data_IF_943381142992
#
_entry.id   IF_943381142992
#
_cell.length_a   1.000
_cell.length_b   1.000
_cell.length_c   1.000
_cell.angle_alpha   90.00
_cell.angle_beta   90.00
_cell.angle_gamma   90.00
#
_symmetry.space_group_name_H-M   'P 1'
#
loop_
_entity.id
_entity.type
_entity.pdbx_description
1 polymer ?
#
# COMPACT_ATOMS: atom_id res chain seq x y z
N UNK A 1 -8.83 26.03 63.52
CA UNK A 1 -7.93 24.96 64.14
C UNK A 1 -7.03 24.05 63.21
N UNK A 2 -5.73 24.18 64.19
CA UNK A 2 -4.59 23.94 62.77
C UNK A 2 -3.86 23.10 63.69
N UNK A 3 -3.10 22.03 63.56
CA UNK A 3 -2.85 21.28 63.55
C UNK A 3 -1.65 20.03 62.72
N UNK A 4 -0.40 20.86 62.34
CA UNK A 4 0.71 20.17 61.97
C UNK A 4 1.25 18.51 62.94
N UNK A 5 2.06 18.06 62.36
CA UNK A 5 2.81 17.21 62.90
C UNK A 5 3.69 16.73 61.81
N UNK A 6 5.12 17.07 62.35
CA UNK A 6 6.37 17.27 62.20
C UNK A 6 7.13 15.71 62.31
N UNK A 7 8.15 14.77 61.61
CA UNK A 7 9.37 14.38 61.66
C UNK A 7 9.24 12.94 62.53
N UNK A 8 9.98 12.05 62.56
CA UNK A 8 10.52 11.44 63.35
C UNK A 8 11.52 9.98 62.02
N UNK A 9 12.60 10.05 61.41
CA UNK A 9 13.51 9.35 60.53
C UNK A 9 14.50 8.32 61.84
N UNK A 10 14.83 7.64 61.20
CA UNK A 10 16.53 6.79 61.28
C UNK A 10 16.45 5.83 60.29
N UNK A 11 17.63 5.07 59.84
CA UNK A 11 18.17 4.92 59.03
C UNK A 11 18.06 2.85 58.95
N UNK A 12 18.18 2.70 57.45
CA UNK A 12 18.75 1.45 57.59
C UNK A 12 20.11 0.92 56.32
N UNK A 13 20.77 0.06 57.04
CA UNK A 13 22.52 -0.16 56.31
C UNK A 13 22.35 -1.38 55.84
N UNK A 14 22.47 -1.41 54.49
CA UNK A 14 22.79 -2.49 53.85
C UNK A 14 23.77 -2.11 52.38
N UNK A 15 25.01 -1.96 52.36
CA UNK A 15 25.41 -1.63 51.26
C UNK A 15 27.10 -2.99 51.66
N UNK A 16 26.17 -3.94 51.03
CA UNK A 16 28.12 -5.06 50.74
C UNK A 16 27.36 -6.06 49.37
N UNK A 17 28.55 -5.58 48.41
CA UNK A 17 29.00 -6.10 47.05
C UNK A 17 28.35 -6.57 46.49
N UNK A 18 27.79 -6.11 45.25
CA UNK A 18 28.43 -6.46 44.12
C UNK A 18 29.32 -6.37 43.46
N UNK A 19 29.69 -7.60 43.07
CA UNK A 19 30.97 -8.38 42.76
C UNK A 19 31.01 -7.74 41.23
N UNK A 20 32.11 -7.51 41.19
CA UNK A 20 32.55 -7.37 39.46
C UNK A 20 32.98 -8.55 39.43
N UNK A 21 31.37 -8.72 38.04
CA UNK A 21 31.99 -9.54 36.51
C UNK A 21 32.84 -9.52 35.79
N UNK A 22 33.63 -10.13 35.49
CA UNK A 22 34.58 -10.15 34.16
C UNK A 22 34.14 -9.97 32.99
N UNK A 23 34.30 -8.84 32.05
CA UNK A 23 34.05 -8.76 30.65
C UNK A 23 34.00 -10.27 29.54
N UNK A 24 32.93 -10.55 29.08
CA UNK A 24 33.20 -11.76 27.85
C UNK A 24 34.30 -11.73 26.91
N UNK A 25 34.75 -12.62 26.59
CA UNK A 25 36.10 -12.25 25.34
C UNK A 25 34.96 -11.51 24.17
N UNK A 26 35.88 -10.84 23.72
CA UNK A 26 35.26 -10.39 22.41
C UNK A 26 35.26 -11.49 21.13
N UNK A 27 34.12 -11.64 20.58
CA UNK A 27 34.05 -12.80 19.19
C UNK A 27 34.76 -12.29 18.12
N UNK A 28 34.96 -13.24 17.11
CA UNK A 28 35.77 -13.29 16.18
C UNK A 28 35.03 -12.60 14.84
N UNK A 29 35.85 -11.49 14.10
CA UNK A 29 34.84 -11.10 13.50
C UNK A 29 34.74 -11.94 11.96
N UNK A 30 33.56 -12.80 12.03
CA UNK A 30 32.95 -13.03 10.83
C UNK A 30 32.83 -12.37 9.84
N UNK A 31 33.73 -12.71 8.16
CA UNK A 31 33.70 -12.03 6.79
C UNK A 31 32.21 -12.29 6.91
N UNK A 32 31.42 -11.06 6.13
CA UNK A 32 30.09 -11.55 5.46
C UNK A 32 30.22 -12.20 4.07
N UNK A 33 30.34 -13.32 3.77
CA UNK A 33 29.33 -13.61 2.55
C UNK A 33 28.04 -13.20 2.04
N UNK A 34 28.28 -13.00 1.09
CA UNK A 34 26.28 -12.76 0.87
C UNK A 34 25.43 -13.81 0.54
N UNK A 35 24.60 -14.09 1.29
CA UNK A 35 24.19 -15.20 1.33
C UNK A 35 22.94 -14.90 0.53
N UNK A 36 22.92 -15.86 -0.59
CA UNK A 36 22.00 -16.35 -1.74
C UNK A 36 20.78 -16.07 -1.16
N UNK A 37 19.56 -15.57 -1.74
CA UNK A 37 18.00 -15.73 -1.86
C UNK A 37 17.54 -16.88 -1.42
N UNK A 38 17.82 -17.54 0.05
CA UNK A 38 16.75 -19.18 0.10
C UNK A 38 15.36 -18.61 -0.75
N UNK A 39 14.78 -19.10 -1.52
CA UNK A 39 13.26 -18.74 -1.55
C UNK A 39 12.72 -19.76 -1.22
N UNK A 40 11.99 -19.86 0.63
CA UNK A 40 11.15 -20.19 0.99
C UNK A 40 10.11 -20.45 0.07
N UNK A 41 9.58 -21.63 0.30
CA UNK A 41 8.05 -22.03 -0.70
C UNK A 41 7.15 -20.95 -0.21
N UNK A 42 6.07 -20.68 -1.47
CA UNK A 42 5.08 -19.82 -1.26
C UNK A 42 4.19 -20.43 -0.27
N UNK A 43 3.64 -19.75 0.90
CA UNK A 43 2.64 -20.15 1.58
C UNK A 43 1.56 -20.42 0.56
N UNK A 44 0.81 -21.37 0.78
CA UNK A 44 -0.55 -22.06 0.34
C UNK A 44 -1.33 -21.02 0.00
N UNK A 45 -2.38 -21.19 -1.06
CA UNK A 45 -3.22 -19.87 -1.62
C UNK A 45 -4.52 -20.28 -0.70
N UNK A 46 -4.42 -18.98 0.63
CA UNK A 46 -5.30 -18.14 1.07
C UNK A 46 -6.16 -17.53 0.21
N UNK A 47 -6.93 -17.44 0.69
CA UNK A 47 -8.16 -15.95 -0.26
C UNK A 47 -7.43 -14.97 0.57
N UNK A 48 -7.30 -14.03 0.02
CA UNK A 48 -6.75 -12.62 0.50
C UNK A 48 -7.68 -12.37 1.81
N UNK A 49 -7.03 -11.23 3.05
CA UNK A 49 -7.97 -11.15 4.28
C UNK A 49 -8.98 -9.72 4.00
N UNK A 50 -8.80 -9.49 2.73
CA UNK A 50 -9.25 -8.04 1.82
C UNK A 50 -11.09 -9.13 1.34
N UNK A 51 -10.82 -10.46 1.51
CA UNK A 51 -11.92 -11.21 0.98
C UNK A 51 -13.16 -11.09 2.29
N UNK A 52 -14.21 -10.80 1.84
CA UNK A 52 -15.16 -10.59 3.58
C UNK A 52 -14.86 -9.37 3.96
N UNK A 53 -14.56 -8.57 4.18
CA UNK A 53 -13.40 -6.90 4.50
C UNK A 53 -14.46 -6.02 3.65
N UNK A 54 -13.29 -6.25 2.21
CA UNK A 54 -13.86 -4.98 1.35
C UNK A 54 -15.20 -5.07 0.45
N UNK A 55 -16.23 -4.79 -0.16
CA UNK A 55 -16.88 -4.92 -1.01
C UNK A 55 -16.79 -5.81 -2.55
N UNK A 56 -17.57 -6.15 -3.17
CA UNK A 56 -17.32 -6.65 -4.35
C UNK A 56 -16.22 -6.50 -5.53
N UNK A 57 -15.44 -6.17 -5.64
CA UNK A 57 -14.59 -4.99 -7.13
C UNK A 57 -15.59 -4.24 -8.04
N UNK A 58 -16.29 -4.85 -8.09
CA UNK A 58 -17.88 -4.65 -9.24
C UNK A 58 -18.27 -3.57 -8.48
N UNK A 59 -18.28 -4.10 -7.24
CA UNK A 59 -19.91 -3.10 -6.40
C UNK A 59 -18.36 -1.66 -5.94
N UNK A 60 -16.70 -2.21 -6.21
CA UNK A 60 -16.03 -0.78 -6.00
C UNK A 60 -16.12 -0.06 -6.41
N UNK A 61 -16.15 -0.71 -7.88
CA UNK A 61 -16.31 0.66 -9.01
C UNK A 61 -17.36 1.34 -9.20
N UNK A 62 -18.50 0.31 -9.18
CA UNK A 62 -19.68 1.39 -8.95
C UNK A 62 -19.83 2.15 -8.08
N UNK A 63 -19.37 2.16 -6.35
CA UNK A 63 -19.69 2.88 -5.77
C UNK A 63 -18.81 4.22 -5.75
N UNK A 64 -17.02 3.71 -6.47
CA UNK A 64 -16.34 4.91 -7.27
C UNK A 64 -17.38 5.58 -7.89
N UNK A 65 -17.44 4.99 -8.74
CA UNK A 65 -17.97 5.92 -10.25
C UNK A 65 -19.40 6.86 -9.80
N UNK A 66 -20.36 6.35 -8.86
CA UNK A 66 -22.09 7.04 -8.44
C UNK A 66 -21.07 8.16 -7.33
N UNK A 67 -20.03 8.07 -6.92
CA UNK A 67 -19.44 8.99 -5.26
C UNK A 67 -18.56 10.39 -6.40
N UNK A 68 -17.87 9.80 -7.03
CA UNK A 68 -16.86 10.61 -8.23
C UNK A 68 -17.08 11.17 -9.36
N UNK A 69 -17.89 9.91 -10.53
CA UNK A 69 -19.01 10.46 -11.37
C UNK A 69 -18.75 9.20 -12.51
N UNK A 70 -19.96 9.01 -12.82
CA UNK A 70 -20.22 7.97 -13.77
C UNK A 70 -20.04 8.36 -14.96
N UNK A 71 -20.27 9.16 -15.46
CA UNK A 71 -19.81 10.17 -16.87
C UNK A 71 -18.57 10.00 -17.33
N UNK A 72 -17.93 10.37 -16.37
CA UNK A 72 -16.75 10.70 -16.52
C UNK A 72 -15.46 9.45 -16.47
N UNK A 73 -15.85 8.27 -15.46
CA UNK A 73 -15.09 6.86 -15.15
C UNK A 73 -14.57 6.37 -16.61
N UNK A 74 -13.61 6.26 -16.45
CA UNK A 74 -12.27 5.59 -17.87
C UNK A 74 -12.18 5.00 -16.95
N UNK A 75 -11.69 3.23 -17.26
CA UNK A 75 -10.47 2.84 -17.27
C UNK A 75 -9.58 2.89 -18.06
N UNK A 76 -7.97 3.18 -17.63
CA UNK A 76 -7.01 3.01 -18.47
C UNK A 76 -5.77 2.28 -17.97
N UNK A 77 -5.22 2.31 -19.03
CA UNK A 77 -3.87 1.13 -18.55
C UNK A 77 -2.88 1.45 -17.07
N UNK A 78 -2.74 0.76 -16.68
CA UNK A 78 -2.21 0.89 -15.40
C UNK A 78 -0.87 1.05 -15.56
N UNK A 79 0.33 2.05 -14.91
CA UNK A 79 1.80 1.99 -14.87
C UNK A 79 2.56 0.76 -13.75
N UNK A 80 3.04 0.20 -14.41
CA UNK A 80 4.10 -0.60 -13.32
C UNK A 80 4.75 -0.33 -12.64
N UNK A 81 4.18 -0.06 -11.30
CA UNK A 81 4.84 -0.27 -10.26
C UNK A 81 6.16 -0.90 -10.08
N UNK A 82 7.03 -0.19 -9.80
CA UNK A 82 8.74 -0.98 -9.72
C UNK A 82 9.15 -0.47 -7.97
N UNK A 83 8.44 0.14 -7.54
CA UNK A 83 9.01 0.35 -5.69
C UNK A 83 7.73 0.45 -5.00
N UNK A 84 8.24 0.10 -3.75
CA UNK A 84 6.98 0.26 -2.35
C UNK A 84 6.52 -1.09 -2.45
N UNK A 85 5.05 -1.13 -1.68
CA UNK A 85 4.81 -2.70 -0.90
C UNK A 85 3.79 -2.71 -2.84
N UNK A 86 3.45 -2.36 -3.50
CA UNK A 86 2.69 -2.47 -4.46
C UNK A 86 3.55 -2.84 -6.05
N UNK A 87 5.21 -3.21 -5.93
CA UNK A 87 5.57 -3.48 -6.58
C UNK A 87 5.60 -4.55 -7.38
N UNK A 88 5.32 -4.32 -9.09
CA UNK A 88 4.96 -5.53 -9.70
C UNK A 88 3.97 -6.55 -8.97
N UNK A 89 2.94 -5.57 -8.60
CA UNK A 89 1.71 -6.26 -8.62
C UNK A 89 1.00 -5.75 -10.12
N UNK A 90 0.01 -6.59 -10.78
CA UNK A 90 -0.55 -6.25 -11.45
C UNK A 90 -2.35 -5.71 -10.85
N UNK A 91 -2.62 -4.50 -11.09
CA UNK A 91 -3.66 -3.56 -10.69
C UNK A 91 -4.31 -2.93 -12.20
N UNK A 92 -6.23 -3.20 -12.03
CA UNK A 92 -6.75 -2.13 -12.65
C UNK A 92 -6.61 -0.86 -12.05
N UNK A 93 -7.07 0.26 -12.88
CA UNK A 93 -7.03 2.16 -12.63
C UNK A 93 -8.28 2.40 -13.39
N UNK A 94 -8.87 3.24 -12.90
CA UNK A 94 -10.29 3.44 -12.73
C UNK A 94 -9.87 5.30 -12.42
N UNK A 95 -10.19 6.32 -13.51
CA UNK A 95 -10.12 7.67 -13.26
C UNK A 95 -11.48 8.31 -13.50
N UNK A 96 -11.72 9.21 -13.08
CA UNK A 96 -12.36 9.98 -12.93
C UNK A 96 -11.85 11.74 -13.00
N UNK A 97 -12.30 12.90 -13.02
CA UNK A 97 -11.80 14.33 -12.66
C UNK A 97 -11.97 14.64 -11.45
N UNK A 98 -12.38 13.53 -10.61
CA UNK A 98 -12.00 13.65 -9.24
C UNK A 98 -11.10 13.22 -8.90
N UNK A 99 -11.17 11.84 -9.29
CA UNK A 99 -9.70 10.97 -8.44
C UNK A 99 -9.41 9.24 -9.11
N UNK A 100 -8.67 8.81 -8.68
CA UNK A 100 -8.15 7.34 -9.21
C UNK A 100 -8.45 6.80 -7.96
N UNK A 101 -9.09 5.04 -8.99
CA UNK A 101 -9.19 4.00 -7.96
C UNK A 101 -8.17 2.99 -8.62
N UNK A 102 -7.64 2.31 -7.83
CA UNK A 102 -6.42 1.25 -7.99
C UNK A 102 -7.12 0.04 -6.97
N UNK A 103 -7.09 -1.05 -7.82
CA UNK A 103 -7.17 -2.29 -7.44
C UNK A 103 -6.61 -3.32 -7.61
N UNK A 104 -5.89 -3.55 -6.64
CA UNK A 104 -4.76 -4.85 -6.60
C UNK A 104 -5.00 -6.26 -6.89
N UNK A 105 -3.77 -7.42 -7.44
CA UNK A 105 -3.78 -8.53 -7.30
C UNK A 105 -5.08 -9.06 -8.63
N UNK A 106 -5.44 -10.52 -8.23
CA UNK A 106 -6.56 -10.55 -9.03
C UNK A 106 -8.07 -10.12 -8.50
N UNK A 107 -8.39 -9.58 -9.94
CA UNK A 107 -9.46 -8.84 -9.64
C UNK A 107 -11.18 -9.18 -9.00
N UNK A 108 -11.27 -10.67 -8.99
CA UNK A 108 -12.16 -11.27 -8.39
C UNK A 108 -11.83 -11.85 -6.97
N UNK A 109 -10.63 -11.72 -6.65
CA UNK A 109 -10.42 -11.72 -5.17
C UNK A 109 -8.75 -10.14 -4.88
N UNK A 110 -9.40 -9.11 -4.93
CA UNK A 110 -8.40 -8.32 -4.78
C UNK A 110 -7.70 -7.99 -3.34
N UNK A 111 -6.12 -8.43 -3.43
CA UNK A 111 -5.74 -8.24 -2.38
C UNK A 111 -5.56 -7.05 -1.60
N UNK A 112 -5.66 -6.20 -2.71
CA UNK A 112 -5.81 -4.25 -2.16
C UNK A 112 -6.50 -3.33 -2.70
N UNK A 113 -6.57 -2.28 -2.39
CA UNK A 113 -7.45 -1.29 -3.08
C UNK A 113 -6.90 0.12 -2.86
N UNK A 114 -6.68 0.79 -3.73
CA UNK A 114 -5.83 2.41 -3.29
C UNK A 114 -7.46 3.68 -3.83
N UNK A 115 -7.23 4.48 -3.54
CA UNK A 115 -7.80 5.62 -4.06
C UNK A 115 -7.51 6.98 -3.66
N UNK A 116 -7.04 7.60 -4.24
CA UNK A 116 -5.75 8.66 -4.63
C UNK A 116 -6.56 10.12 -5.45
N UNK A 117 -5.89 11.33 -5.16
CA UNK A 117 -6.02 12.68 -5.80
C UNK A 117 -4.67 12.87 -6.10
N UNK A 118 -4.58 13.47 -7.68
CA UNK A 118 -3.55 14.51 -7.42
C UNK A 118 -3.86 16.06 -7.53
N UNK A 119 -2.76 16.50 -7.17
CA UNK A 119 -3.02 18.06 -7.45
C UNK A 119 -3.72 18.66 -8.96
N UNK A 120 -5.19 19.07 -8.31
CA UNK A 120 -5.92 19.93 -9.31
C UNK A 120 -7.49 19.18 -9.86
N UNK A 121 -7.33 17.84 -9.55
CA UNK A 121 -8.74 17.08 -8.82
C UNK A 121 -9.63 17.84 -7.97
N UNK A 122 -10.74 17.57 -8.26
CA UNK A 122 -11.35 18.35 -7.25
C UNK A 122 -11.78 17.99 -5.81
N UNK A 123 -11.83 16.69 -5.61
CA UNK A 123 -12.52 15.95 -4.64
C UNK A 123 -10.94 16.53 -3.22
N UNK A 124 -11.79 16.14 -1.99
CA UNK A 124 -10.92 16.43 -1.09
C UNK A 124 -10.52 14.62 -0.71
N UNK A 125 -9.42 15.03 0.54
CA UNK A 125 -9.13 13.91 1.67
C UNK A 125 -9.78 13.32 2.37
N UNK A 126 -10.99 13.92 2.96
CA UNK A 126 -12.16 13.41 3.53
C UNK A 126 -13.07 13.21 2.90
N UNK A 127 -13.03 13.47 1.30
CA UNK A 127 -14.46 12.59 0.43
C UNK A 127 -13.87 11.26 0.18
N UNK A 128 -12.67 11.48 0.09
CA UNK A 128 -11.84 10.02 -0.56
C UNK A 128 -12.02 8.80 1.22
N UNK A 129 -11.33 9.57 2.09
CA UNK A 129 -11.64 8.80 3.40
C UNK A 129 -12.74 8.12 3.47
N UNK A 130 -14.02 9.10 3.11
CA UNK A 130 -15.49 8.45 3.43
C UNK A 130 -15.76 7.39 2.62
N UNK A 131 -15.51 7.30 1.05
CA UNK A 131 -15.79 6.48 0.08
C UNK A 131 -14.89 5.50 0.34
N UNK A 132 -13.38 5.22 0.78
CA UNK A 132 -13.05 4.21 1.57
C UNK A 132 -13.74 3.83 2.51
N UNK A 133 -14.26 4.19 3.34
CA UNK A 133 -14.94 3.54 4.62
C UNK A 133 -16.12 2.83 3.94
N UNK A 134 -17.03 3.88 3.03
CA UNK A 134 -17.67 3.30 2.49
C UNK A 134 -17.82 1.50 1.79
N UNK A 135 -16.56 1.45 1.48
CA UNK A 135 -15.97 0.21 0.93
C UNK A 135 -16.20 -0.97 1.34
N UNK A 136 -15.95 -0.58 2.76
CA UNK A 136 -15.54 -1.54 4.15
C UNK A 136 -17.29 -2.40 4.70
N UNK A 137 -17.06 -3.90 5.17
CA UNK A 137 -18.16 -4.50 5.49
C UNK A 137 -18.27 -4.28 7.00
N UNK A 138 -17.42 -4.10 7.75
CA UNK A 138 -17.06 -4.26 8.74
C UNK A 138 -16.93 -2.64 9.81
N UNK A 139 -17.79 -2.69 10.96
CA UNK A 139 -18.22 -1.14 11.28
C UNK A 139 -16.59 -1.13 12.01
N UNK A 140 -16.06 -1.65 12.51
CA UNK A 140 -14.58 -1.28 13.47
C UNK A 140 -13.34 -1.12 12.01
N UNK A 141 -14.12 -1.57 11.15
CA UNK A 141 -12.91 -1.17 10.37
C UNK A 141 -13.15 0.55 9.30
N UNK A 142 -14.50 0.34 9.48
CA UNK A 142 -14.70 1.82 8.80
C UNK A 142 -14.23 2.80 10.09
N UNK A 143 -14.62 2.72 11.28
CA UNK A 143 -14.06 3.41 12.31
C UNK A 143 -12.39 3.43 12.46
N UNK A 144 -11.54 2.37 12.02
CA UNK A 144 -10.13 2.92 12.17
C UNK A 144 -9.85 3.87 10.52
N UNK A 145 -10.59 3.53 9.86
CA UNK A 145 -10.47 4.38 8.43
C UNK A 145 -10.63 6.27 8.91
N UNK A 146 -11.19 6.07 9.58
CA UNK A 146 -12.04 7.29 9.95
C UNK A 146 -10.54 7.93 11.20
N UNK A 147 -9.82 7.19 11.59
CA UNK A 147 -9.15 7.38 12.88
C UNK A 147 -8.04 7.91 12.34
N UNK A 148 -7.27 7.48 10.95
CA UNK A 148 -6.13 7.84 10.35
C UNK A 148 -5.66 9.62 9.77
N UNK A 149 -4.65 9.56 9.91
CA UNK A 149 -4.50 11.01 9.97
C UNK A 149 -4.35 11.03 8.58
N UNK A 150 -4.81 12.26 7.86
CA UNK A 150 -4.62 12.60 6.65
C UNK A 150 -3.63 13.05 6.48
N UNK A 151 -2.61 13.24 6.93
CA UNK A 151 -1.20 13.47 6.27
C UNK A 151 -0.20 12.48 5.56
N UNK A 152 0.08 11.66 7.05
CA UNK A 152 1.08 10.18 6.76
C UNK A 152 -0.01 9.31 7.93
N UNK A 153 0.03 8.65 8.00
CA UNK A 153 -0.19 7.14 8.45
C UNK A 153 -0.81 5.69 8.13
N UNK A 154 -0.35 4.89 9.13
CA UNK A 154 -0.66 3.43 8.58
C UNK A 154 -0.62 2.58 10.23
N UNK A 155 -2.05 1.94 9.90
CA UNK A 155 -2.42 1.26 11.05
C UNK A 155 -2.57 -0.14 10.44
N UNK A 156 -2.48 -0.81 11.55
CA UNK A 156 -2.61 -2.63 11.04
C UNK A 156 -4.08 -3.04 12.01
N UNK A 157 -4.90 -3.79 11.34
CA UNK A 157 -6.14 -4.71 11.59
C UNK A 157 -6.49 -5.90 11.61
N UNK A 158 -5.94 -6.89 12.23
CA UNK A 158 -6.79 -8.18 11.82
C UNK A 158 -6.25 -8.95 10.37
N UNK A 159 -4.81 -8.43 9.87
CA UNK A 159 -4.35 -8.75 8.92
C UNK A 159 -4.74 -7.59 7.67
N UNK A 160 -5.13 -7.12 7.78
CA UNK A 160 -5.09 -5.83 6.94
C UNK A 160 -4.24 -4.53 7.43
N UNK A 161 -3.59 -3.91 6.33
CA UNK A 161 -3.08 -2.98 6.23
C UNK A 161 -3.89 -1.54 5.93
N UNK A 162 -3.99 -0.28 6.51
CA UNK A 162 -4.59 0.95 6.02
C UNK A 162 -3.74 2.32 6.64
N UNK A 163 -3.23 2.48 5.22
CA UNK A 163 -2.55 4.05 4.86
C UNK A 163 -2.59 4.78 4.30
N UNK A 164 -2.16 5.74 4.83
CA UNK A 164 -2.52 7.44 4.14
C UNK A 164 -0.93 7.53 3.53
N UNK A 165 -0.75 7.62 2.49
CA UNK A 165 0.24 7.90 1.51
C UNK A 165 0.49 9.77 1.10
N UNK A 166 1.33 10.18 1.70
CA UNK A 166 1.42 12.06 1.32
C UNK A 166 1.96 11.87 -0.02
N UNK A 167 1.15 12.96 -1.10
CA UNK A 167 2.04 13.22 -2.26
C UNK A 167 3.65 13.46 -2.27
N UNK A 168 4.25 13.44 -0.84
CA UNK A 168 5.92 13.75 -1.18
C UNK A 168 6.48 12.42 -0.73
N UNK A 169 6.12 11.33 -0.77
CA UNK A 169 6.51 9.90 -0.22
C UNK A 169 7.10 9.68 -1.86
N UNK A 170 7.81 8.60 -2.04
CA UNK A 170 8.80 8.47 -3.62
C UNK A 170 7.87 7.45 -4.21
N UNK A 171 7.06 6.85 -3.66
CA UNK A 171 6.02 5.42 -3.91
C UNK A 171 4.51 6.56 -4.35
N UNK A 172 4.15 7.56 -4.15
CA UNK A 172 2.89 8.48 -4.51
C UNK A 172 2.75 8.69 -5.51
N UNK A 173 4.01 8.51 -6.37
CA UNK A 173 4.08 9.54 -8.03
C UNK A 173 3.00 10.76 -8.00
N UNK A 174 3.76 11.63 -7.00
CA UNK A 174 3.18 12.99 -6.64
C UNK A 174 1.81 13.01 -6.06
N UNK A 175 0.47 11.93 -6.29
CA UNK A 175 -0.85 11.94 -5.72
C UNK A 175 -0.85 11.45 -3.85
N UNK A 176 -1.90 12.19 -3.65
CA UNK A 176 -2.34 11.80 -2.03
C UNK A 176 -3.00 10.40 -2.16
N UNK A 177 -3.08 9.54 -1.70
CA UNK A 177 -3.74 7.89 -1.68
C UNK A 177 -3.63 7.57 0.00
N UNK A 178 -5.32 7.09 -0.16
CA UNK A 178 -5.68 5.87 0.81
C UNK A 178 -5.56 4.76 0.66
N UNK A 179 -4.84 3.78 1.23
CA UNK A 179 -4.73 2.48 0.56
C UNK A 179 -5.16 1.76 1.79
N UNK A 180 -5.89 0.24 1.58
CA UNK A 180 -6.18 -0.20 2.44
C UNK A 180 -5.87 -1.89 1.62
N UNK A 181 -5.24 -3.40 2.14
CA UNK A 181 -4.18 -4.28 1.72
C UNK A 181 -3.92 -4.89 2.50
N UNK A 182 -4.17 -6.30 2.19
CA UNK A 182 -3.24 -7.48 2.56
C UNK A 182 -2.12 -7.71 2.38
N UNK A 183 -1.35 -7.80 3.10
CA UNK A 183 0.29 -7.58 3.05
C UNK A 183 1.21 -8.90 2.49
N UNK A 184 0.20 -10.04 2.85
CA UNK A 184 0.62 -11.22 2.29
C UNK A 184 0.01 -11.48 1.17
N UNK A 185 -1.52 -11.20 1.10
CA UNK A 185 -2.12 -11.36 -0.45
C UNK A 185 -0.83 -10.34 -1.63
N UNK A 186 -0.52 -9.30 -0.88
CA UNK A 186 -0.18 -8.54 -1.81
C UNK A 186 1.59 -9.38 -2.21
N UNK A 187 2.29 -9.80 -1.56
CA UNK A 187 3.16 -10.47 -1.83
C UNK A 187 3.37 -11.26 -2.63
N UNK A 188 1.82 -12.35 -2.71
CA UNK A 188 1.49 -13.71 -3.11
C UNK A 188 1.08 -12.80 -4.90
N UNK A 189 0.32 -11.76 -4.61
CA UNK A 189 0.32 -11.03 -5.79
C UNK A 189 1.14 -10.61 -6.78
N UNK A 190 2.08 -10.58 -6.48
CA UNK A 190 3.52 -10.52 -7.55
C UNK A 190 3.92 -10.86 -8.33
N UNK A 191 3.54 -10.25 -9.90
CA UNK A 191 4.14 -10.80 -11.02
C UNK A 191 5.25 -11.66 -11.02
N UNK A 192 5.90 -12.55 -11.80
CA UNK A 192 7.23 -12.75 -12.22
C UNK A 192 7.72 -12.07 -13.74
N UNK A 193 8.82 -11.91 -13.46
CA UNK A 193 9.28 -11.26 -15.36
C UNK A 193 8.45 -11.90 -16.39
N UNK A 194 8.69 -13.36 -16.14
CA UNK A 194 7.72 -13.89 -17.47
C UNK A 194 6.35 -13.71 -17.40
N UNK A 195 5.91 -13.56 -15.72
CA UNK A 195 4.50 -12.87 -16.35
C UNK A 195 3.87 -11.20 -16.42
N UNK A 196 4.97 -10.58 -16.23
CA UNK A 196 5.22 -8.96 -16.25
C UNK A 196 5.29 -8.95 -18.12
N UNK A 197 5.89 -10.32 -18.34
CA UNK A 197 5.83 -10.09 -19.86
C UNK A 197 4.57 -10.09 -20.87
N UNK A 198 4.04 -11.15 -20.34
CA UNK A 198 2.57 -11.40 -21.04
C UNK A 198 1.96 -10.54 -20.89
N UNK A 199 1.89 -10.26 -19.77
CA UNK A 199 0.36 -9.18 -18.84
C UNK A 199 1.12 -7.42 -19.24
N UNK A 200 1.85 -6.67 -19.46
CA UNK A 200 2.25 -5.44 -19.71
C UNK A 200 2.74 -5.35 -20.78
N UNK A 201 2.27 -3.91 -21.70
CA UNK A 201 2.67 -3.76 -22.80
C UNK A 201 3.67 -2.23 -22.56
N UNK A 202 4.28 -1.60 -23.89
CA UNK A 202 5.12 -0.46 -23.38
C UNK A 202 4.23 0.30 -23.52
N UNK A 203 3.83 1.52 -22.93
CA UNK A 203 3.01 2.74 -22.97
C UNK A 203 2.96 3.18 -24.29
N UNK A 204 1.73 3.54 -24.42
CA UNK A 204 1.74 4.31 -25.57
C UNK A 204 2.55 5.88 -25.75
N UNK A 205 2.99 6.21 -26.81
CA UNK A 205 3.51 7.20 -27.05
C UNK A 205 2.79 8.29 -26.09
N UNK A 206 2.70 9.85 -25.59
CA UNK A 206 1.97 10.63 -24.99
C UNK A 206 1.93 11.44 -25.83
N UNK A 207 1.53 11.86 -26.49
CA UNK A 207 1.33 13.03 -27.50
C UNK A 207 1.46 14.12 -26.72
N UNK A 208 2.25 14.51 -27.16
CA UNK A 208 2.33 16.71 -27.16
C UNK A 208 1.28 17.60 -26.70
N UNK A 209 0.71 17.22 -25.64
CA UNK A 209 -0.08 17.81 -25.12
C UNK A 209 0.69 18.93 -24.58
N UNK A 210 0.34 20.42 -24.62
CA UNK A 210 1.05 21.39 -24.36
C UNK A 210 1.12 21.60 -22.55
N UNK A 211 2.81 21.53 -22.18
CA UNK A 211 2.27 21.38 -21.12
C UNK A 211 1.89 22.14 -19.89
N UNK A 212 0.80 21.44 -19.22
CA UNK A 212 0.18 21.84 -18.15
C UNK A 212 1.29 21.89 -17.00
N UNK A 213 1.76 22.80 -16.20
CA UNK A 213 2.95 23.18 -15.25
C UNK A 213 3.48 21.55 -14.95
N UNK A 214 4.64 21.13 -14.42
CA UNK A 214 4.84 19.66 -14.22
C UNK A 214 4.65 19.38 -12.92
N UNK A 215 3.96 18.81 -13.24
CA UNK A 215 2.99 18.29 -11.66
C UNK A 215 3.77 16.81 -10.85
N UNK A 216 4.11 16.35 -11.78
CA UNK A 216 5.20 15.05 -11.40
C UNK A 216 7.16 15.17 -11.25
N UNK A 217 7.45 15.41 -10.06
CA UNK A 217 8.99 15.59 -9.99
C UNK A 217 9.03 14.75 -10.79
N UNK A 218 11.12 14.69 -11.22
CA UNK A 218 11.60 14.18 -11.92
C UNK A 218 12.16 12.84 -11.19
N UNK A 219 11.94 11.85 -11.72
CA UNK A 219 12.08 10.66 -11.91
C UNK A 219 13.69 10.24 -11.05
N UNK A 220 13.92 10.18 -10.21
CA UNK A 220 15.21 9.14 -9.70
C UNK A 220 15.09 8.14 -10.50
N UNK A 221 15.34 7.73 -11.62
CA UNK A 221 15.68 6.06 -12.02
C UNK A 221 16.57 5.85 -11.82
N UNK A 222 16.44 4.50 -11.05
CA UNK A 222 17.09 3.59 -10.83
C UNK A 222 16.15 1.99 -11.49
N UNK A 223 16.93 1.80 -12.14
CA UNK A 223 16.25 0.67 -13.71
C UNK A 223 15.25 1.19 -14.50
N UNK A 224 15.68 1.34 -15.41
CA UNK A 224 15.02 1.93 -16.79
C UNK A 224 14.13 0.91 -17.65
N UNK A 225 13.76 -0.66 -16.89
CA UNK A 225 13.40 -1.68 -17.83
C UNK A 225 11.48 -1.80 -17.65
N UNK A 226 10.91 -0.97 -16.47
CA UNK A 226 9.58 -1.33 -16.34
C UNK A 226 9.03 -0.13 -16.34
N UNK A 227 9.26 1.18 -15.98
CA UNK A 227 8.91 2.17 -15.70
C UNK A 227 7.73 2.79 -16.80
N UNK A 228 8.22 2.21 -18.12
CA UNK A 228 7.50 2.80 -19.17
C UNK A 228 6.63 1.97 -19.84
N UNK A 229 6.33 0.48 -19.15
CA UNK A 229 5.41 -0.10 -19.33
C UNK A 229 4.11 -0.49 -18.85
N UNK A 230 3.22 -0.50 -19.50
CA UNK A 230 1.89 -0.66 -18.77
C UNK A 230 0.89 -1.95 -18.78
N UNK A 231 -0.06 -2.11 -17.60
CA UNK A 231 -0.48 -3.61 -17.76
C UNK A 231 -1.54 -3.07 -19.03
N UNK A 232 -2.13 -4.00 -19.24
CA UNK A 232 -3.62 -4.09 -20.06
C UNK A 232 -4.53 -4.02 -19.06
N UNK A 233 -5.78 -3.47 -19.48
CA UNK A 233 -7.28 -3.51 -18.69
C UNK A 233 -7.30 -4.57 -18.27
N UNK A 234 -7.26 -5.43 -19.04
CA UNK A 234 -8.61 -7.04 -18.97
C UNK A 234 -8.07 -8.21 -18.73
N UNK A 235 -6.82 -8.08 -17.38
CA UNK A 235 -6.46 -9.49 -17.28
C UNK A 235 -7.13 -10.35 -16.17
N UNK A 236 -6.55 -11.59 -15.96
CA UNK A 236 -7.01 -12.49 -14.85
C UNK A 236 -6.20 -13.39 -14.42
N UNK A 237 -6.32 -14.32 -12.94
CA UNK A 237 -5.47 -15.11 -12.72
C UNK A 237 -5.86 -15.95 -12.60
N UNK A 238 -5.54 -17.24 -12.82
CA UNK A 238 -5.87 -18.78 -13.47
C UNK A 238 -4.78 -19.57 -12.97
N UNK A 239 -5.05 -20.08 -12.06
CA UNK A 239 -4.28 -21.10 -11.40
C UNK A 239 -3.02 -20.80 -10.75
N UNK A 240 -2.97 -19.63 -10.53
CA UNK A 240 -1.94 -18.75 -9.51
C UNK A 240 -0.87 -17.66 -10.35
N UNK A 241 -1.36 -17.66 -11.84
CA UNK A 241 -0.77 -17.32 -13.23
C UNK A 241 -1.76 -16.03 -13.78
N UNK A 242 -0.99 -14.93 -13.96
CA UNK A 242 -1.76 -13.79 -14.81
C UNK A 242 -1.73 -14.06 -16.43
N UNK A 243 -3.32 -14.17 -16.58
CA UNK A 243 -3.41 -14.69 -18.12
C UNK A 243 -4.06 -13.19 -18.74
N UNK A 244 -4.00 -12.95 -19.83
CA UNK A 244 -4.84 -11.96 -20.97
C UNK A 244 -6.25 -12.67 -21.27
N UNK A 245 -7.01 -12.07 -21.73
CA UNK A 245 -8.13 -12.28 -22.26
C UNK A 245 -8.02 -13.04 -23.94
N UNK A 246 -8.25 -13.81 -24.25
CA UNK A 246 -7.94 -13.97 -25.45
C UNK A 246 -8.56 -12.84 -26.64
N UNK A 247 -8.07 -12.34 -27.41
CA UNK A 247 -8.38 -11.68 -28.52
C UNK A 247 -9.58 -11.60 -29.42
#
# INVERSE_FOLDING_TARGET
MLTMVLLGGCPNPSRSQLQEQPAPPAAPAMKSTPAALSSTPAPAPGKPVTEGRLIDSGLIIETFATRFGKKDLKQVPSEVIDTGIFRYVPYLTYETSRGELNIYGDPQHPAGVEIGIYAGKTSTKEELRNLMAGLLQQAADRDLVHSLSLDEDKLERAGLTFEVTPPTADESYGGWWISIYDAAAIDRARASDAELKTIAVDAPPQKDEPPAEPKKPPRKSKNADTSDRVYIPDYSREEGTYVRPPL
#
